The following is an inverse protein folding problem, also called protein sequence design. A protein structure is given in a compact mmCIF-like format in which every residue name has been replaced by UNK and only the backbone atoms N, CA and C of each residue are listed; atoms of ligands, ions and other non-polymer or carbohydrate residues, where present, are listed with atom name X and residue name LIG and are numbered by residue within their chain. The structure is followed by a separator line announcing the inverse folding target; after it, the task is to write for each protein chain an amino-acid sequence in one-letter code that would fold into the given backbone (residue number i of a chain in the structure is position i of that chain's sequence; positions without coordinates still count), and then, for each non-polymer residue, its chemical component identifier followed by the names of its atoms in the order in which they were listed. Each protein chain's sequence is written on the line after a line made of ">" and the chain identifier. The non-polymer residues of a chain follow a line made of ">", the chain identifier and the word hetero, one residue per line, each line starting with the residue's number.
data_IF_864696408909
#
_entry.id   IF_864696408909
#
_cell.length_a   1.000
_cell.length_b   1.000
_cell.length_c   1.000
_cell.angle_alpha   90.00
_cell.angle_beta   90.00
_cell.angle_gamma   90.00
#
_symmetry.space_group_name_H-M   'P 1'
#
loop_
_entity.id
_entity.type
_entity.pdbx_description
1 polymer ?
#
# COMPACT_ATOMS: atom_id res chain seq x y z
N UNK A 1 -21.30 -33.64 -55.50
CA UNK A 1 -22.86 -32.97 -55.66
C UNK A 1 -23.88 -33.63 -54.89
N UNK A 2 -24.22 -32.58 -53.85
CA UNK A 2 -25.22 -32.77 -52.91
C UNK A 2 -25.29 -31.12 -52.19
N UNK A 3 -26.52 -30.43 -52.50
CA UNK A 3 -26.60 -29.36 -51.97
C UNK A 3 -27.11 -29.33 -50.59
N UNK A 4 -26.64 -28.69 -49.56
CA UNK A 4 -27.74 -27.84 -48.54
C UNK A 4 -28.03 -26.35 -48.52
N UNK A 5 -29.23 -26.14 -48.79
CA UNK A 5 -29.57 -24.84 -48.89
C UNK A 5 -30.38 -24.64 -47.54
N UNK A 6 -29.80 -23.68 -46.47
CA UNK A 6 -30.66 -22.89 -45.57
C UNK A 6 -29.94 -21.84 -45.07
N UNK A 7 -30.21 -20.61 -45.61
CA UNK A 7 -30.02 -19.40 -45.12
C UNK A 7 -31.58 -19.28 -44.32
N UNK A 8 -31.46 -18.35 -43.49
CA UNK A 8 -32.37 -17.93 -42.42
C UNK A 8 -31.55 -17.21 -41.56
N UNK A 9 -30.86 -15.86 -41.90
CA UNK A 9 -31.84 -14.73 -41.48
C UNK A 9 -32.24 -13.79 -40.57
N UNK A 10 -31.87 -13.07 -40.06
CA UNK A 10 -32.02 -12.42 -39.18
C UNK A 10 -30.78 -11.66 -37.72
N UNK A 11 -30.31 -11.35 -37.57
CA UNK A 11 -29.71 -9.50 -37.89
C UNK A 11 -29.14 -8.96 -36.96
N UNK A 12 -28.58 -8.23 -36.87
CA UNK A 12 -27.82 -7.05 -36.32
C UNK A 12 -27.78 -7.29 -34.31
N UNK A 13 -26.88 -7.53 -33.98
CA UNK A 13 -25.92 -6.50 -33.52
C UNK A 13 -24.74 -7.16 -33.08
N UNK A 14 -23.93 -6.07 -34.01
CA UNK A 14 -22.40 -5.67 -33.72
C UNK A 14 -21.97 -4.75 -32.62
N UNK A 15 -22.86 -5.30 -31.47
CA UNK A 15 -22.34 -4.85 -29.88
C UNK A 15 -20.66 -4.73 -30.54
N UNK A 16 -20.36 -3.60 -30.71
CA UNK A 16 -19.10 -2.87 -30.37
C UNK A 16 -18.86 -2.85 -28.87
N UNK A 17 -18.41 -3.99 -28.64
CA UNK A 17 -17.57 -4.02 -27.59
C UNK A 17 -16.22 -2.94 -27.70
N UNK A 18 -16.87 -1.89 -26.92
CA UNK A 18 -16.41 -0.68 -26.56
C UNK A 18 -15.02 -1.02 -25.55
N UNK A 19 -13.97 -1.74 -26.13
CA UNK A 19 -12.64 -2.35 -25.05
C UNK A 19 -12.71 -0.29 -24.90
N UNK A 20 -13.22 -0.19 -23.67
CA UNK A 20 -12.74 0.73 -23.16
C UNK A 20 -11.28 0.80 -22.87
N UNK A 21 -11.00 1.74 -23.94
CA UNK A 21 -9.32 1.58 -23.89
C UNK A 21 -8.70 2.08 -22.75
N UNK A 22 -8.16 0.64 -22.44
CA UNK A 22 -7.05 1.10 -21.25
C UNK A 22 -6.30 2.11 -21.17
N UNK A 23 -7.23 3.25 -20.69
CA UNK A 23 -6.09 4.65 -20.28
C UNK A 23 -5.11 4.17 -19.71
N UNK A 24 -4.25 3.60 -19.10
CA UNK A 24 -2.84 3.59 -18.63
C UNK A 24 -3.19 4.83 -17.67
N UNK A 25 -3.31 4.37 -16.23
CA UNK A 25 -3.42 6.07 -15.33
C UNK A 25 -2.64 6.95 -15.91
N UNK A 26 -3.13 8.49 -16.29
CA UNK A 26 -1.98 9.13 -16.57
C UNK A 26 -1.00 9.03 -15.46
N UNK A 27 0.15 8.70 -16.21
CA UNK A 27 1.51 8.70 -15.16
C UNK A 27 1.74 10.13 -14.15
N UNK A 28 1.54 10.30 -12.89
CA UNK A 28 2.48 10.77 -12.21
C UNK A 28 2.96 11.50 -12.59
N UNK A 29 3.76 12.33 -13.02
CA UNK A 29 5.02 13.22 -12.89
C UNK A 29 5.21 13.46 -10.95
N UNK A 30 6.57 12.64 -10.57
CA UNK A 30 6.98 12.70 -9.48
C UNK A 30 8.05 13.08 -9.35
N UNK A 31 8.09 14.54 -9.16
CA UNK A 31 9.76 16.05 -8.87
C UNK A 31 10.28 15.18 -7.28
N UNK A 32 11.50 15.83 -7.05
CA UNK A 32 12.27 16.00 -5.79
C UNK A 32 11.54 16.17 -4.57
N UNK A 33 10.86 17.39 -5.09
CA UNK A 33 10.13 18.43 -4.07
C UNK A 33 9.05 17.44 -3.76
N UNK A 34 8.40 16.14 -3.70
CA UNK A 34 7.27 15.57 -3.66
C UNK A 34 8.04 14.14 -2.61
N UNK A 35 9.41 14.15 -2.57
CA UNK A 35 9.67 12.84 -1.73
C UNK A 35 10.42 13.82 -0.73
N UNK A 36 10.27 12.55 0.03
CA UNK A 36 10.84 13.00 1.68
C UNK A 36 12.19 12.90 1.59
N UNK A 37 13.05 13.56 1.81
CA UNK A 37 14.78 13.55 1.43
C UNK A 37 15.69 12.71 2.22
N UNK A 38 14.95 11.65 3.08
CA UNK A 38 15.72 10.84 4.09
C UNK A 38 14.96 9.82 3.32
N UNK A 39 14.17 9.45 3.39
CA UNK A 39 13.04 7.75 2.77
C UNK A 39 13.19 7.76 1.14
N UNK A 40 13.26 8.81 0.51
CA UNK A 40 12.82 8.65 -1.24
C UNK A 40 11.42 8.17 -1.14
N UNK A 41 10.72 7.97 -0.02
CA UNK A 41 9.20 8.01 -0.08
C UNK A 41 8.71 9.19 -0.61
N UNK A 42 7.03 9.04 -0.94
CA UNK A 42 6.49 10.59 -1.42
C UNK A 42 6.22 11.13 0.20
N UNK A 43 5.93 12.14 -0.10
CA UNK A 43 5.72 13.27 0.97
C UNK A 43 4.21 12.89 1.03
N UNK A 44 3.59 12.89 2.54
CA UNK A 44 1.87 12.69 2.56
C UNK A 44 1.05 13.19 1.99
N UNK A 45 1.55 14.69 1.46
CA UNK A 45 0.25 15.41 0.50
C UNK A 45 0.47 14.99 -0.25
N UNK A 46 1.21 14.79 -1.36
CA UNK A 46 2.35 14.28 -2.68
C UNK A 46 0.97 12.83 -2.88
N UNK A 47 1.05 11.63 -1.91
CA UNK A 47 0.53 10.66 -1.60
C UNK A 47 -0.80 10.89 -1.69
N UNK A 48 -1.17 12.07 -0.71
CA UNK A 48 -2.91 12.16 -0.27
C UNK A 48 -3.71 12.47 -1.97
N UNK A 49 -3.30 13.53 -2.71
CA UNK A 49 -3.32 13.86 -4.00
C UNK A 49 -3.63 12.81 -5.24
N UNK A 50 -2.00 11.51 -4.92
CA UNK A 50 -2.33 10.52 -5.96
C UNK A 50 -3.97 9.63 -5.59
N UNK A 51 -3.65 9.42 -4.21
CA UNK A 51 -4.74 8.65 -3.81
C UNK A 51 -5.57 9.15 -4.20
N UNK A 52 -6.24 10.00 -3.98
CA UNK A 52 -7.93 10.46 -4.47
C UNK A 52 -7.90 10.41 -5.66
N UNK A 53 -6.62 10.17 -6.60
CA UNK A 53 -6.99 10.27 -8.12
C UNK A 53 -7.43 8.55 -8.28
N UNK A 54 -6.65 7.87 -7.60
CA UNK A 54 -6.24 6.39 -7.84
C UNK A 54 -7.83 5.88 -7.44
N UNK A 55 -8.41 6.18 -6.60
CA UNK A 55 -9.64 5.37 -5.77
C UNK A 55 -10.45 5.79 -7.09
N UNK A 56 -10.58 7.43 -7.63
CA UNK A 56 -11.64 7.30 -9.02
C UNK A 56 -11.20 6.01 -10.00
N UNK A 57 -10.08 5.46 -10.40
CA UNK A 57 -9.93 5.48 -11.56
C UNK A 57 -9.52 3.61 -10.70
N UNK A 58 -9.36 2.70 -9.95
CA UNK A 58 -8.92 1.86 -9.85
C UNK A 58 -9.25 1.06 -8.89
N UNK A 59 -9.74 -0.04 -8.42
CA UNK A 59 -9.65 -1.03 -7.20
C UNK A 59 -8.22 -0.91 -6.68
N UNK A 60 -8.04 -0.72 -5.34
CA UNK A 60 -6.59 -0.85 -4.69
C UNK A 60 -6.81 -1.75 -3.26
N UNK A 61 -5.55 -1.29 -2.02
CA UNK A 61 -5.71 -1.63 -1.15
C UNK A 61 -4.68 -0.43 -0.78
N UNK A 62 -4.87 0.01 0.46
CA UNK A 62 -4.63 1.42 1.17
C UNK A 62 -4.26 0.57 2.32
N UNK A 63 -2.46 0.39 2.75
CA UNK A 63 -2.17 0.18 4.14
C UNK A 63 -1.63 1.63 4.84
N UNK A 64 -1.53 1.17 6.13
CA UNK A 64 -1.11 2.58 7.21
C UNK A 64 -0.29 1.26 7.99
N UNK A 65 1.16 2.03 8.15
CA UNK A 65 1.94 1.23 8.49
C UNK A 65 2.37 1.73 9.87
N UNK A 66 2.70 1.52 10.86
CA UNK A 66 3.50 1.83 12.50
C UNK A 66 3.97 0.76 12.70
N UNK A 67 5.79 1.55 12.92
CA UNK A 67 6.39 0.98 13.47
C UNK A 67 6.91 1.85 14.89
N UNK A 68 6.82 0.76 16.13
CA UNK A 68 7.42 1.34 17.28
C UNK A 68 8.38 0.10 18.08
N UNK A 69 8.81 0.96 18.96
CA UNK A 69 9.98 -0.02 20.16
C UNK A 69 8.63 -0.87 21.15
N UNK A 70 9.20 -2.10 20.48
CA UNK A 70 8.11 -3.03 21.69
C UNK A 70 8.28 -2.71 23.21
N UNK A 71 7.61 -2.15 23.73
CA UNK A 71 8.07 -1.70 25.46
C UNK A 71 8.24 -2.77 26.30
N UNK A 72 9.64 -2.31 26.36
CA UNK A 72 10.58 -3.37 26.96
C UNK A 72 12.17 -2.55 27.18
N UNK A 73 12.33 -1.53 27.94
CA UNK A 73 12.93 -0.59 28.82
C UNK A 73 14.47 -1.48 28.12
N UNK A 74 14.86 -0.17 27.26
CA UNK A 74 16.61 0.41 27.93
C UNK A 74 16.15 1.71 27.59
N UNK A 75 15.99 2.35 28.58
CA UNK A 75 16.70 3.76 29.08
C UNK A 75 18.26 3.86 28.47
N UNK A 76 18.82 4.59 27.29
CA UNK A 76 20.18 4.99 27.34
C UNK A 76 20.77 4.50 25.46
N UNK A 77 20.01 4.78 24.65
CA UNK A 77 20.44 5.09 23.02
C UNK A 77 19.41 5.59 22.40
N UNK A 78 19.82 7.23 22.46
CA UNK A 78 19.20 7.85 21.65
C UNK A 78 20.11 7.21 19.81
N UNK A 79 19.43 6.43 19.19
CA UNK A 79 19.44 6.29 17.97
C UNK A 79 18.58 7.57 17.80
N UNK A 80 19.27 8.68 16.45
CA UNK A 80 18.07 9.68 16.10
C UNK A 80 17.00 9.03 15.57
N UNK A 81 16.08 9.17 15.51
CA UNK A 81 14.43 8.89 14.95
C UNK A 81 15.30 8.48 13.11
N UNK A 82 15.94 9.44 12.93
CA UNK A 82 16.49 9.43 11.50
C UNK A 82 17.21 8.26 10.89
N UNK A 83 17.64 7.47 11.99
CA UNK A 83 18.91 6.30 10.99
C UNK A 83 18.50 5.24 10.56
N UNK A 84 17.15 4.89 11.14
CA UNK A 84 16.31 3.82 10.46
C UNK A 84 15.18 3.48 9.45
N UNK A 85 15.21 5.28 9.20
CA UNK A 85 14.07 5.62 8.35
C UNK A 85 14.07 5.26 6.79
N UNK A 86 15.22 5.57 6.26
CA UNK A 86 15.97 5.25 4.93
C UNK A 86 15.64 3.28 4.76
N UNK A 87 15.87 3.21 5.83
CA UNK A 87 16.39 1.62 5.92
C UNK A 87 14.94 0.66 5.60
N UNK A 88 14.19 1.16 6.49
CA UNK A 88 12.67 0.99 6.39
C UNK A 88 11.94 1.12 5.30
N UNK A 89 12.11 2.34 4.91
CA UNK A 89 10.91 2.48 3.77
C UNK A 89 12.13 1.52 2.55
N UNK A 90 13.02 1.33 2.40
CA UNK A 90 13.70 0.42 1.68
C UNK A 90 13.29 -1.07 1.92
N UNK A 91 12.85 -1.54 3.41
CA UNK A 91 12.61 -2.65 3.46
C UNK A 91 10.81 -2.83 3.08
N UNK A 92 10.31 -2.12 2.96
CA UNK A 92 8.75 -1.66 2.54
C UNK A 92 8.81 -1.82 1.00
N UNK A 93 9.66 -1.21 0.58
CA UNK A 93 9.81 -0.94 -0.88
C UNK A 93 10.07 -2.32 -1.99
N UNK A 94 11.05 -3.31 -0.98
CA UNK A 94 11.19 -4.19 -2.24
C UNK A 94 9.69 -5.23 -1.44
N UNK A 95 9.15 -5.10 -0.37
CA UNK A 95 7.69 -6.04 -0.50
C UNK A 95 7.04 -5.93 -1.82
N UNK A 96 6.63 -4.51 -2.11
CA UNK A 96 6.16 -4.09 -2.92
C UNK A 96 6.70 -3.81 -4.67
N UNK A 97 5.39 -3.66 -5.51
CA UNK A 97 6.12 -3.39 -6.70
C UNK A 97 6.21 -2.07 -6.73
N UNK A 98 6.98 -1.68 -8.09
CA UNK A 98 7.13 -0.63 -8.91
C UNK A 98 6.47 0.36 -8.73
N UNK A 99 5.60 0.05 -9.51
CA UNK A 99 4.28 0.78 -9.48
C UNK A 99 3.47 0.88 -7.72
N UNK A 100 3.41 0.27 -6.99
CA UNK A 100 2.85 0.79 -6.00
C UNK A 100 3.41 2.14 -4.91
N UNK A 101 2.60 2.68 -4.35
CA UNK A 101 3.23 4.15 -4.44
C UNK A 101 3.22 3.68 -2.31
N UNK A 102 4.62 4.35 -2.27
CA UNK A 102 5.13 4.39 -0.66
C UNK A 102 4.78 6.08 0.02
N UNK A 103 4.42 6.26 0.55
CA UNK A 103 4.63 7.68 1.59
C UNK A 103 5.17 7.44 3.03
N UNK A 104 6.19 8.29 3.20
CA UNK A 104 6.33 8.43 4.86
C UNK A 104 5.43 9.78 5.28
N UNK A 105 4.80 9.17 6.31
CA UNK A 105 3.35 10.36 6.85
C UNK A 105 4.18 10.46 7.76
N UNK A 106 5.04 10.82 8.80
CA UNK A 106 5.79 11.33 9.85
C UNK A 106 6.06 10.57 11.15
N UNK A 107 7.05 10.27 11.32
CA UNK A 107 8.46 9.49 12.51
C UNK A 107 8.37 8.30 11.87
N UNK A 108 8.09 7.04 12.35
CA UNK A 108 7.83 5.69 11.81
C UNK A 108 6.85 4.97 11.34
N UNK A 109 5.87 6.16 10.82
CA UNK A 109 4.52 5.71 10.15
C UNK A 109 4.69 5.90 8.82
N UNK A 110 4.18 4.90 7.89
CA UNK A 110 4.44 5.07 6.54
C UNK A 110 2.92 4.61 5.61
N UNK A 111 2.55 5.08 5.06
CA UNK A 111 1.70 4.57 3.96
C UNK A 111 1.92 4.13 2.62
N UNK A 112 1.23 3.07 2.15
CA UNK A 112 1.33 1.90 1.12
C UNK A 112 0.21 2.40 0.37
N UNK A 113 0.06 2.58 -1.04
CA UNK A 113 -1.08 1.71 -1.80
C UNK A 113 -1.03 0.78 -2.67
N UNK A 114 -1.29 -0.22 -2.88
CA UNK A 114 -1.37 -1.40 -3.41
C UNK A 114 -2.17 -1.69 -4.82
N UNK A 115 -1.69 -0.72 -5.97
CA UNK A 115 -2.86 -0.80 -7.26
C UNK A 115 -3.61 -1.83 -7.92
N UNK A 116 -4.69 -1.68 -8.01
CA UNK A 116 -5.32 -2.80 -8.58
C UNK A 116 -5.08 -4.03 -7.73
N UNK A 117 -4.94 -3.92 -6.39
CA UNK A 117 -4.69 -5.20 -5.58
C UNK A 117 -6.17 -5.41 -4.89
N UNK A 118 -6.15 -6.79 -4.95
CA UNK A 118 -7.35 -7.65 -4.13
C UNK A 118 -7.28 -7.28 -2.52
N UNK A 119 -7.68 -7.51 -1.55
CA UNK A 119 -7.91 -7.50 -0.17
C UNK A 119 -6.89 -8.82 0.09
N UNK A 120 -7.05 -9.95 -0.20
CA UNK A 120 -5.90 -11.06 -0.23
C UNK A 120 -4.71 -10.75 -0.67
N UNK A 121 -4.25 -9.87 -1.65
CA UNK A 121 -3.04 -9.79 -2.22
C UNK A 121 -2.87 -8.73 -0.88
N UNK A 122 -3.90 -7.98 -0.63
CA UNK A 122 -3.18 -6.91 0.54
C UNK A 122 -2.66 -7.32 2.11
N UNK A 123 -3.26 -8.46 2.58
CA UNK A 123 -2.76 -9.82 3.16
C UNK A 123 -1.32 -10.10 3.35
N UNK A 124 -1.25 -10.67 1.75
CA UNK A 124 -0.02 -11.26 1.66
C UNK A 124 1.32 -10.37 1.68
N UNK A 125 0.93 -8.78 0.99
CA UNK A 125 1.94 -7.92 1.01
C UNK A 125 1.99 -7.54 2.45
N UNK A 126 0.65 -7.58 3.20
CA UNK A 126 1.28 -7.11 5.07
C UNK A 126 2.09 -8.22 5.65
N UNK A 127 2.15 -9.27 5.18
CA UNK A 127 2.48 -9.97 6.18
C UNK A 127 3.90 -10.30 4.99
N UNK A 128 4.62 -10.35 4.15
CA UNK A 128 6.25 -9.63 3.68
C UNK A 128 6.78 -8.81 4.37
N UNK A 129 5.61 -7.54 4.06
CA UNK A 129 6.30 -6.07 5.19
C UNK A 129 6.58 -6.60 6.41
N UNK A 130 5.96 -7.57 7.58
CA UNK A 130 6.25 -7.87 8.62
C UNK A 130 7.85 -8.32 8.80
N UNK A 131 7.85 -9.43 7.81
CA UNK A 131 8.64 -10.50 7.49
C UNK A 131 10.26 -9.96 7.41
N UNK A 132 10.10 -8.95 6.61
CA UNK A 132 11.02 -7.90 5.56
C UNK A 132 12.00 -7.58 6.75
N UNK A 133 10.89 -6.87 7.72
CA UNK A 133 11.03 -5.96 8.67
C UNK A 133 11.18 -6.53 10.16
N UNK A 134 10.73 -7.48 10.69
CA UNK A 134 11.33 -8.48 11.49
C UNK A 134 13.02 -9.53 11.50
N UNK A 135 13.11 -10.09 10.17
CA UNK A 135 14.34 -10.43 9.65
C UNK A 135 15.39 -9.59 9.93
N UNK A 136 14.84 -8.14 10.58
CA UNK A 136 16.03 -7.05 10.63
C UNK A 136 16.52 -6.73 12.12
N UNK A 137 17.45 -7.57 12.59
CA UNK A 137 17.74 -7.38 13.80
C UNK A 137 18.31 -5.90 14.08
N UNK A 138 17.49 -4.89 14.49
CA UNK A 138 18.28 -3.78 15.30
C UNK A 138 19.23 -4.24 16.22
N UNK A 139 20.45 -3.63 15.34
CA UNK A 139 21.71 -3.90 16.46
C UNK A 139 21.48 -2.21 17.63
N UNK A 140 21.13 -2.03 18.69
CA UNK A 140 21.66 -1.18 19.47
C UNK A 140 22.76 -1.20 20.02
N UNK A 141 23.75 0.06 20.65
CA UNK A 141 24.47 -0.17 21.19
C UNK A 141 24.38 -1.43 22.29
N UNK A 142 23.26 -1.24 22.77
CA UNK A 142 23.00 -2.19 24.04
C UNK A 142 22.41 -4.00 23.94
N UNK A 143 22.20 -4.17 22.40
CA UNK A 143 21.58 -4.97 22.15
C UNK A 143 20.38 -5.33 21.03
N UNK A 144 19.92 -6.03 20.81
CA UNK A 144 18.33 -6.17 19.67
C UNK A 144 17.34 -5.42 20.20
N UNK A 145 16.82 -4.97 19.42
CA UNK A 145 15.62 -3.76 19.86
C UNK A 145 14.80 -4.56 18.68
N UNK A 146 13.89 -5.43 19.69
CA UNK A 146 12.73 -5.66 18.89
C UNK A 146 11.73 -4.84 18.60
N UNK A 147 11.25 -4.21 17.18
CA UNK A 147 10.67 -3.94 16.85
C UNK A 147 9.22 -4.09 16.69
N UNK A 148 8.06 -3.33 17.25
CA UNK A 148 6.70 -3.76 17.25
C UNK A 148 5.95 -2.77 16.00
N UNK A 149 5.84 -3.78 14.96
CA UNK A 149 5.04 -3.34 13.39
C UNK A 149 3.69 -3.91 13.73
N UNK A 150 2.72 -2.76 13.29
CA UNK A 150 1.09 -3.07 13.47
C UNK A 150 0.54 -2.23 12.06
N UNK A 151 -0.08 -2.83 11.11
CA UNK A 151 -0.27 -2.66 10.09
C UNK A 151 -2.22 -2.83 9.51
N UNK A 152 -2.37 -1.35 9.60
CA UNK A 152 -4.03 -1.01 9.23
C UNK A 152 -4.30 -1.11 7.63
N UNK A 153 -5.04 -1.70 7.37
CA UNK A 153 -5.72 -1.63 5.67
C UNK A 153 -6.96 -1.78 5.57
N UNK A 154 -7.47 -1.10 4.49
CA UNK A 154 -8.80 -1.23 3.63
C UNK A 154 -8.77 -1.17 2.00
N UNK A 155 -9.48 -2.44 1.60
CA UNK A 155 -9.95 -2.79 0.31
C UNK A 155 -10.88 -1.80 -0.14
N UNK A 156 -10.62 -0.57 -1.47
CA UNK A 156 -11.45 -0.03 -2.09
C UNK A 156 -11.78 -0.34 -3.29
N UNK A 157 -12.98 -0.19 -4.35
CA UNK A 157 -13.20 -0.42 -5.69
C UNK A 157 -13.29 0.99 -5.74
N UNK A 158 -13.04 0.91 -7.35
CA UNK A 158 -13.24 2.11 -8.07
C UNK A 158 -14.03 3.11 -8.29
N UNK A 159 -14.30 4.48 -7.87
CA UNK A 159 -15.41 4.77 -7.67
C UNK A 159 -16.02 5.12 -5.81
N UNK A 160 -15.45 4.59 -5.06
CA UNK A 160 -15.81 4.11 -3.86
C UNK A 160 -15.48 6.21 -3.21
N UNK A 161 -16.90 6.35 -2.94
CA UNK A 161 -16.96 8.26 -1.86
C UNK A 161 -16.46 7.14 -0.66
N UNK A 162 -15.62 6.30 -0.24
CA UNK A 162 -15.03 6.30 1.43
C UNK A 162 -14.18 6.57 1.64
N UNK A 163 -13.58 7.42 2.86
CA UNK A 163 -12.90 7.73 3.54
C UNK A 163 -11.78 6.63 3.91
N UNK A 164 -11.11 6.41 3.10
CA UNK A 164 -10.31 5.10 2.84
C UNK A 164 -9.31 5.30 4.51
N UNK A 165 -8.32 6.47 4.46
CA UNK A 165 -7.27 6.45 5.32
C UNK A 165 -7.93 6.61 6.99
N UNK A 166 -9.30 6.94 6.61
CA UNK A 166 -9.42 6.81 8.22
C UNK A 166 -10.50 5.18 8.98
N UNK A 167 -10.61 4.76 7.78
CA UNK A 167 -11.12 2.94 7.87
C UNK A 167 -9.45 2.63 7.89
N UNK A 168 -8.60 2.90 6.96
CA UNK A 168 -7.28 1.96 7.55
C UNK A 168 -6.76 2.14 8.83
N UNK A 169 -6.83 3.56 9.42
CA UNK A 169 -6.75 3.95 10.62
C UNK A 169 -6.99 3.21 12.07
N UNK A 170 -8.78 2.95 11.61
CA UNK A 170 -9.46 2.17 12.33
C UNK A 170 -8.70 0.43 12.87
N UNK A 171 -8.61 0.12 11.20
CA UNK A 171 -7.89 -0.85 11.35
C UNK A 171 -6.14 -1.18 11.94
N UNK A 172 -5.36 0.02 11.50
CA UNK A 172 -4.49 0.43 12.56
C UNK A 172 -4.58 0.46 13.78
N UNK A 173 -5.24 0.57 14.52
CA UNK A 173 -5.83 1.05 15.90
C UNK A 173 -6.03 -0.27 16.24
N UNK A 174 -7.49 -0.77 15.64
CA UNK A 174 -7.52 -2.30 16.12
C UNK A 174 -6.26 -3.40 16.51
N UNK A 175 -5.37 -2.75 14.87
CA UNK A 175 -4.27 -4.14 15.10
C UNK A 175 -3.16 -3.69 16.36
N UNK A 176 -3.25 -2.73 16.66
CA UNK A 176 -2.69 -2.55 17.81
C UNK A 176 -3.34 -3.05 19.16
N UNK A 177 -4.44 -2.97 19.63
CA UNK A 177 -5.30 -3.34 20.55
C UNK A 177 -5.09 -4.63 20.98
N UNK A 178 -5.53 -5.65 19.33
CA UNK A 178 -5.77 -6.74 19.84
C UNK A 178 -4.40 -7.52 19.54
N UNK A 179 -3.31 -6.94 19.46
CA UNK A 179 -1.80 -7.37 19.05
C UNK A 179 -1.83 -8.41 18.13
N UNK A 180 -2.95 -7.94 16.98
CA UNK A 180 -2.68 -8.45 15.43
C UNK A 180 -1.95 -7.95 14.81
N UNK A 181 -0.29 -8.56 14.19
CA UNK A 181 0.12 -7.64 13.53
C UNK A 181 -0.48 -6.78 12.25
N UNK A 182 -1.45 -7.41 11.50
CA UNK A 182 -2.19 -6.74 10.19
C UNK A 182 -3.61 -6.92 10.58
N UNK A 183 -4.58 -6.53 10.13
CA UNK A 183 -5.71 -6.11 10.29
C UNK A 183 -6.12 -5.41 8.45
N UNK A 184 -6.42 -6.10 7.70
CA UNK A 184 -7.20 -5.70 6.61
C UNK A 184 -8.57 -5.82 6.14
N UNK A 185 -9.29 -4.75 6.03
CA UNK A 185 -11.08 -4.99 5.85
C UNK A 185 -11.09 -4.24 4.40
#
# INVERSE_FOLDING_TARGET
>A
MIKSWFGWLAGTDDEKIDRRKDVAPAAFEVGKKDLDPLTGALRWDRFMAMLNVEQVQAPGVLLLIDVSKRTGHVEGTTSEPSENLPWLAQSIRQAIRSDDLLAHVTDYRFAVLLRGASQHLGEVISSRILESVDETIFMNAEGNAELQMSIGGVRFDSGARRDVVAQAAANLDQARQSGTPAIIG
#
